data_IF_394224045323
#
_entry.id   IF_394224045323
#
_cell.length_a   1.000
_cell.length_b   1.000
_cell.length_c   1.000
_cell.angle_alpha   90.00
_cell.angle_beta   90.00
_cell.angle_gamma   90.00
#
_symmetry.space_group_name_H-M   'P 1'
#
loop_
_entity.id
_entity.type
_entity.pdbx_description
1 polymer ?
#
# COMPACT_ATOMS: atom_id res chain seq x y z
N UNK A 1 -60.65 25.96 -9.60
CA UNK A 1 -60.10 25.22 -10.21
C UNK A 1 -58.30 25.93 -10.04
N UNK A 2 -57.65 24.96 -8.93
CA UNK A 2 -56.85 24.04 -8.91
C UNK A 2 -55.83 23.76 -9.81
N UNK A 3 -55.00 24.94 -10.10
CA UNK A 3 -53.87 24.71 -10.32
C UNK A 3 -52.48 24.00 -9.68
N UNK A 4 -52.68 22.69 -9.79
CA UNK A 4 -51.30 21.80 -9.13
C UNK A 4 -49.64 22.46 -9.13
N UNK A 5 -49.23 22.67 -8.00
CA UNK A 5 -47.73 23.27 -8.17
C UNK A 5 -47.05 22.04 -8.35
N UNK A 6 -45.86 21.55 -9.66
CA UNK A 6 -45.84 20.49 -9.33
C UNK A 6 -44.38 20.69 -8.59
N UNK A 7 -44.39 19.90 -7.40
CA UNK A 7 -42.66 19.60 -6.48
C UNK A 7 -42.17 18.62 -7.78
N UNK A 8 -40.99 19.52 -8.07
CA UNK A 8 -40.06 18.35 -8.69
C UNK A 8 -39.31 18.17 -7.79
N UNK A 9 -38.77 16.88 -7.93
CA UNK A 9 -38.26 15.93 -7.10
C UNK A 9 -36.95 16.20 -7.39
N UNK A 10 -35.42 16.76 -7.28
CA UNK A 10 -34.59 16.52 -7.31
C UNK A 10 -33.96 15.28 -6.91
N UNK A 11 -34.12 14.22 -7.82
CA UNK A 11 -33.22 13.13 -7.83
C UNK A 11 -31.67 13.09 -7.83
N UNK A 12 -31.12 13.70 -6.76
CA UNK A 12 -29.49 13.36 -7.04
C UNK A 12 -28.68 12.61 -6.73
N UNK A 13 -28.41 11.79 -8.02
CA UNK A 13 -27.54 10.46 -8.02
C UNK A 13 -26.58 10.41 -7.18
N UNK A 14 -26.56 9.60 -6.06
CA UNK A 14 -25.46 9.28 -4.85
C UNK A 14 -24.14 9.01 -5.35
N UNK A 15 -23.31 9.78 -6.22
CA UNK A 15 -22.26 9.53 -5.96
C UNK A 15 -21.05 8.66 -5.53
N UNK A 16 -21.29 7.08 -5.28
CA UNK A 16 -20.74 6.48 -4.36
C UNK A 16 -19.17 6.39 -5.33
N UNK A 17 -18.43 7.16 -4.47
CA UNK A 17 -17.06 7.17 -4.86
C UNK A 17 -16.51 5.90 -4.03
N UNK A 18 -16.18 5.05 -4.60
CA UNK A 18 -15.10 3.74 -4.95
C UNK A 18 -13.71 4.76 -3.98
N UNK A 19 -13.46 4.42 -3.15
CA UNK A 19 -11.89 4.42 -2.63
C UNK A 19 -11.00 3.80 -3.68
N UNK A 20 -10.50 4.20 -4.57
CA UNK A 20 -9.68 3.17 -4.92
C UNK A 20 -8.30 3.00 -4.48
N UNK A 21 -8.10 2.04 -3.89
CA UNK A 21 -6.63 1.74 -3.09
C UNK A 21 -5.71 2.37 -3.99
N UNK A 22 -4.80 3.35 -3.62
CA UNK A 22 -3.39 3.60 -4.27
C UNK A 22 -2.57 2.56 -4.37
N UNK A 23 -1.28 2.02 -5.03
CA UNK A 23 -0.91 1.10 -5.41
C UNK A 23 0.49 1.46 -6.03
N UNK A 24 1.50 0.73 -5.62
CA UNK A 24 2.70 0.94 -6.67
C UNK A 24 3.54 -0.24 -7.13
N UNK A 25 3.93 -0.23 -7.99
CA UNK A 25 4.78 -1.55 -8.82
C UNK A 25 5.98 -1.77 -8.26
N UNK A 26 6.75 -2.68 -8.43
CA UNK A 26 7.96 -3.21 -8.00
C UNK A 26 9.07 -2.79 -8.29
N UNK A 27 9.29 -2.31 -9.98
CA UNK A 27 9.94 -1.73 -10.61
C UNK A 27 9.87 -0.15 -10.32
N UNK A 28 9.09 0.34 -10.05
CA UNK A 28 9.11 2.21 -9.77
C UNK A 28 9.28 1.67 -7.60
N UNK A 29 8.93 1.41 -6.88
CA UNK A 29 9.59 0.81 -5.84
C UNK A 29 10.93 0.90 -5.64
N UNK A 30 11.23 -0.09 -6.46
CA UNK A 30 12.64 -0.29 -6.69
C UNK A 30 13.43 0.99 -7.00
N UNK A 31 13.03 1.65 -7.96
CA UNK A 31 13.68 3.14 -8.85
C UNK A 31 13.60 3.80 -7.59
N UNK A 32 12.64 3.96 -6.84
CA UNK A 32 12.54 4.77 -5.92
C UNK A 32 13.86 4.79 -4.30
N UNK A 33 13.71 3.47 -4.11
CA UNK A 33 14.85 2.98 -3.19
C UNK A 33 15.99 3.63 -3.80
N UNK A 34 16.71 3.31 -4.98
CA UNK A 34 17.79 3.48 -5.65
C UNK A 34 17.80 4.77 -5.33
N UNK A 35 16.64 5.62 -5.88
CA UNK A 35 17.12 7.09 -5.74
C UNK A 35 16.91 7.63 -4.64
N UNK A 36 16.99 7.04 -3.50
CA UNK A 36 17.43 6.87 -1.97
C UNK A 36 16.28 8.44 -1.63
N UNK A 37 14.85 8.43 -2.20
CA UNK A 37 13.70 8.82 -1.97
C UNK A 37 13.05 8.51 -0.63
N UNK A 38 12.75 9.80 0.31
CA UNK A 38 11.75 9.57 1.52
C UNK A 38 10.71 8.50 1.02
N UNK A 39 11.20 7.61 1.95
CA UNK A 39 9.78 6.08 2.17
C UNK A 39 9.98 5.30 2.86
N UNK A 40 8.93 4.77 3.45
CA UNK A 40 9.58 4.07 4.34
C UNK A 40 8.23 2.33 3.82
N UNK A 41 8.87 1.66 4.14
CA UNK A 41 8.12 0.29 3.46
C UNK A 41 7.58 -0.47 5.20
N UNK A 42 6.94 -0.91 5.19
CA UNK A 42 5.87 -1.66 6.27
C UNK A 42 5.78 -3.03 5.83
N UNK A 43 6.16 -3.98 6.66
CA UNK A 43 6.21 -5.45 5.67
C UNK A 43 5.46 -6.14 6.67
N UNK A 44 4.12 -6.25 6.19
CA UNK A 44 3.40 -7.06 7.30
C UNK A 44 3.42 -8.88 6.85
N UNK A 45 4.40 -9.62 6.11
CA UNK A 45 4.34 -10.90 6.24
C UNK A 45 4.50 -11.60 7.36
N UNK A 46 4.23 -13.00 7.12
CA UNK A 46 4.79 -13.77 8.01
C UNK A 46 6.00 -14.02 8.59
N UNK A 47 6.52 -13.86 9.41
CA UNK A 47 8.15 -14.27 9.21
C UNK A 47 9.03 -14.91 8.87
N UNK A 48 8.58 -16.24 8.16
CA UNK A 48 9.07 -16.61 7.03
C UNK A 48 8.90 -16.25 6.01
N UNK A 49 7.66 -15.51 5.38
CA UNK A 49 8.26 -14.92 3.94
C UNK A 49 8.81 -13.85 4.11
N UNK A 50 8.93 -12.56 5.25
CA UNK A 50 10.03 -11.33 5.36
C UNK A 50 11.29 -12.00 4.86
N UNK A 51 11.61 -13.50 5.83
CA UNK A 51 12.96 -14.13 5.88
C UNK A 51 13.29 -14.52 4.47
N UNK A 52 12.46 -15.03 3.30
CA UNK A 52 12.51 -15.56 2.28
C UNK A 52 12.65 -14.52 1.20
N UNK A 53 11.66 -13.02 1.02
CA UNK A 53 12.07 -12.11 0.37
C UNK A 53 11.24 -11.31 1.10
N UNK A 54 12.17 -9.94 1.16
CA UNK A 54 11.96 -8.56 1.60
C UNK A 54 12.58 -7.60 0.71
N UNK A 55 12.11 -6.55 0.93
CA UNK A 55 12.87 -5.38 0.51
C UNK A 55 13.95 -4.93 1.78
N UNK A 56 15.09 -3.88 1.38
CA UNK A 56 16.22 -3.30 2.43
C UNK A 56 15.59 -2.49 3.32
N UNK A 57 15.71 -2.28 4.09
CA UNK A 57 15.16 -1.99 5.53
C UNK A 57 13.63 -1.52 5.77
N UNK A 58 13.30 -2.66 4.95
CA UNK A 58 11.71 -2.96 5.25
C UNK A 58 11.48 -3.50 6.68
N UNK A 59 10.10 -2.68 7.41
CA UNK A 59 10.04 -2.55 8.79
C UNK A 59 8.94 -3.87 9.40
N UNK A 60 9.86 -4.71 9.48
CA UNK A 60 8.70 -6.13 10.04
C UNK A 60 7.67 -6.09 10.62
N UNK A 61 6.67 -5.62 10.45
CA UNK A 61 5.60 -5.89 11.24
C UNK A 61 4.67 -6.99 11.62
N UNK A 62 5.01 -7.50 10.85
CA UNK A 62 3.59 -8.89 10.78
C UNK A 62 2.36 -8.44 10.35
N UNK A 63 1.23 -9.30 10.21
CA UNK A 63 -0.15 -8.76 9.98
C UNK A 63 -0.26 -8.34 11.44
N UNK A 64 0.21 -7.79 12.42
CA UNK A 64 -0.23 -7.64 13.69
C UNK A 64 -0.86 -5.54 13.72
N UNK A 65 -2.18 -5.68 14.46
CA UNK A 65 -2.41 -4.40 14.58
C UNK A 65 -1.51 -3.69 15.52
N UNK A 66 -1.13 -4.27 16.99
CA UNK A 66 -0.24 -3.41 17.77
C UNK A 66 0.63 -3.06 17.55
N UNK A 67 1.45 -3.99 16.30
CA UNK A 67 2.91 -3.38 15.49
C UNK A 67 2.67 -2.29 14.13
N UNK A 68 1.87 -2.27 13.60
CA UNK A 68 1.20 -1.29 12.74
C UNK A 68 1.11 0.08 13.23
N UNK A 69 0.43 0.05 14.70
CA UNK A 69 0.14 1.16 15.36
C UNK A 69 1.18 1.98 15.93
N UNK A 70 2.28 0.68 16.65
CA UNK A 70 3.57 1.08 17.28
C UNK A 70 4.30 2.04 16.00
N UNK A 71 4.69 1.21 14.65
CA UNK A 71 4.74 1.90 13.48
C UNK A 71 4.14 3.11 12.85
N UNK A 72 3.06 3.01 13.20
CA UNK A 72 2.19 4.59 12.59
C UNK A 72 2.58 5.80 13.75
N UNK A 73 2.77 5.62 14.90
CA UNK A 73 3.09 6.30 15.63
C UNK A 73 4.79 7.36 15.13
N UNK A 74 5.35 6.63 14.53
CA UNK A 74 6.95 6.99 14.04
C UNK A 74 6.78 7.75 12.74
N UNK A 75 5.50 6.80 11.57
CA UNK A 75 5.55 7.13 10.45
C UNK A 75 4.81 8.88 10.04
N UNK A 76 4.07 8.86 11.32
CA UNK A 76 2.76 10.26 11.37
C UNK A 76 3.16 11.44 11.11
N UNK A 77 4.67 11.54 12.29
CA UNK A 77 6.31 12.88 11.81
C UNK A 77 7.03 12.25 10.62
N UNK A 78 6.97 11.40 9.81
CA UNK A 78 7.82 11.19 8.79
C UNK A 78 7.52 11.84 7.62
N UNK A 79 8.32 12.09 6.64
CA UNK A 79 8.41 12.57 5.11
C UNK A 79 8.16 11.40 4.40
N UNK A 80 7.89 11.65 3.02
CA UNK A 80 7.71 10.33 1.94
C UNK A 80 6.39 9.67 1.94
N UNK A 81 6.68 8.21 0.95
CA UNK A 81 5.59 7.41 0.70
C UNK A 81 5.34 6.73 1.87
N UNK A 82 4.65 5.81 2.28
CA UNK A 82 4.53 4.75 3.13
C UNK A 82 3.88 3.09 2.07
N UNK A 83 5.00 2.23 1.71
CA UNK A 83 4.50 1.23 1.19
C UNK A 83 4.20 0.16 1.66
N UNK A 84 3.07 -0.54 1.69
CA UNK A 84 2.72 -1.72 2.49
C UNK A 84 2.97 -2.78 1.59
N UNK A 85 4.01 -3.74 2.00
CA UNK A 85 3.96 -4.81 1.09
C UNK A 85 3.53 -6.09 2.32
N UNK A 86 3.12 -7.30 1.71
CA UNK A 86 2.17 -8.58 2.03
C UNK A 86 2.71 -9.48 0.92
N UNK A 87 1.98 -10.57 1.21
CA UNK A 87 2.29 -11.75 0.41
C UNK A 87 1.61 -11.33 -0.91
N UNK A 88 0.42 -10.86 -1.21
CA UNK A 88 -0.16 -10.72 -2.66
C UNK A 88 -0.94 -9.80 -2.63
N UNK A 89 -0.80 -8.45 -1.99
CA UNK A 89 -0.95 -7.01 -1.90
C UNK A 89 -2.58 -6.98 -1.71
N UNK A 90 -3.31 -8.03 -1.49
CA UNK A 90 -4.91 -7.99 -1.22
C UNK A 90 -5.28 -7.39 0.53
N UNK A 91 -6.32 -8.24 0.48
CA UNK A 91 -7.34 -7.81 1.98
C UNK A 91 -6.55 -7.31 3.12
N UNK A 92 -5.54 -8.40 3.53
CA UNK A 92 -4.09 -8.29 4.32
C UNK A 92 -3.31 -6.61 4.28
N UNK A 93 -2.97 -6.35 2.75
CA UNK A 93 -2.40 -5.06 2.68
C UNK A 93 -3.58 -3.85 2.67
N UNK A 94 -4.62 -3.81 2.61
CA UNK A 94 -5.54 -2.83 2.80
C UNK A 94 -6.17 -2.78 4.00
N UNK A 95 -6.06 -4.15 4.99
CA UNK A 95 -6.53 -3.69 6.46
C UNK A 95 -5.30 -3.03 7.08
N UNK A 96 -4.04 -2.98 6.68
CA UNK A 96 -2.61 -2.97 7.08
C UNK A 96 -2.79 -1.60 6.90
N UNK A 97 -3.27 -0.98 5.77
CA UNK A 97 -3.33 0.49 5.29
C UNK A 97 -4.36 1.13 5.93
N UNK A 98 -5.64 0.34 6.21
CA UNK A 98 -6.35 1.18 6.97
C UNK A 98 -6.08 1.06 8.43
N UNK A 99 -5.08 0.31 9.47
CA UNK A 99 -4.65 0.35 10.38
C UNK A 99 -3.71 1.48 10.53
N UNK A 100 -2.85 2.00 9.68
CA UNK A 100 -2.26 3.08 9.67
C UNK A 100 -2.80 4.25 9.67
N UNK A 101 -3.76 4.34 8.51
CA UNK A 101 -4.88 5.33 8.26
C UNK A 101 -5.12 6.08 10.16
N UNK A 102 -6.07 4.61 10.53
CA UNK A 102 -6.66 5.03 11.51
C UNK A 102 -5.82 5.60 12.66
N UNK A 103 -4.61 5.07 12.88
CA UNK A 103 -3.31 5.03 13.78
C UNK A 103 -2.66 6.83 13.29
N UNK A 104 -3.18 7.87 12.47
CA UNK A 104 -2.68 8.80 11.83
C UNK A 104 -2.04 9.51 11.10
N UNK A 105 -1.73 8.26 9.94
CA UNK A 105 -0.90 8.48 9.46
C UNK A 105 -2.15 8.91 8.04
N UNK A 106 -1.43 9.60 7.17
CA UNK A 106 -2.55 10.25 6.11
C UNK A 106 -2.52 9.20 4.87
N UNK A 107 -3.66 9.09 4.81
CA UNK A 107 -4.17 7.72 4.11
C UNK A 107 -3.63 8.19 2.15
N UNK A 108 -3.40 9.20 1.70
CA UNK A 108 -3.05 9.84 1.07
C UNK A 108 -0.99 9.50 0.26
N UNK A 109 -0.57 9.30 2.02
CA UNK A 109 0.60 8.81 1.77
C UNK A 109 1.23 7.34 1.65
N UNK A 110 -0.07 6.36 1.87
CA UNK A 110 -0.12 4.90 2.09
C UNK A 110 -0.53 4.53 0.84
N UNK A 111 0.46 3.39 0.19
CA UNK A 111 0.71 2.57 -0.99
C UNK A 111 0.68 1.66 -0.68
N UNK A 112 -0.09 0.46 -1.63
CA UNK A 112 0.31 -1.05 -1.57
C UNK A 112 0.99 -1.34 -2.70
N UNK A 113 1.98 -2.27 -2.06
CA UNK A 113 2.68 -3.14 -3.45
C UNK A 113 1.86 -3.74 -4.18
N UNK A 114 1.80 -3.78 -5.29
CA UNK A 114 0.72 -4.59 -6.15
C UNK A 114 0.99 -5.67 -6.39
N UNK A 115 -0.25 -6.45 -6.10
CA UNK A 115 0.52 -8.24 -6.17
C UNK A 115 1.11 -8.77 -5.04
N UNK A 116 2.03 -7.95 -4.54
CA UNK A 116 2.93 -8.33 -3.35
C UNK A 116 3.91 -8.78 -3.45
N UNK A 117 4.90 -9.61 -3.07
CA UNK A 117 6.05 -10.21 -2.91
C UNK A 117 5.29 -11.35 -4.12
N UNK A 118 4.38 -12.15 -4.44
CA UNK A 118 4.30 -13.43 -5.09
C UNK A 118 4.31 -12.53 -6.60
N UNK A 119 3.89 -11.05 -6.89
CA UNK A 119 4.59 -10.84 -8.23
C UNK A 119 5.25 -10.59 -8.35
N UNK A 120 6.96 -10.40 -7.56
CA UNK A 120 8.17 -10.58 -7.69
C UNK A 120 8.84 -11.65 -8.41
N UNK A 121 7.94 -12.85 -8.58
CA UNK A 121 8.61 -14.03 -9.25
C UNK A 121 8.58 -13.59 -10.71
N UNK A 122 10.41 -14.40 -11.23
CA UNK A 122 10.40 -14.58 -12.54
C UNK A 122 9.64 -14.84 -13.48
N UNK A 123 8.74 -15.14 -13.59
CA UNK A 123 7.49 -15.79 -14.65
C UNK A 123 6.76 -14.99 -14.52
N UNK A 124 6.89 -13.58 -14.10
CA UNK A 124 5.23 -12.70 -14.17
C UNK A 124 5.56 -11.76 -15.41
N UNK A 125 4.74 -12.26 -16.37
CA UNK A 125 4.51 -11.48 -17.42
C UNK A 125 3.72 -9.47 -17.37
N UNK A 126 3.93 -9.33 -16.08
CA UNK A 126 3.27 -7.58 -15.83
C UNK A 126 4.65 -6.69 -16.13
N UNK A 127 3.70 -5.51 -16.34
CA UNK A 127 4.68 -4.49 -16.67
C UNK A 127 5.10 -4.11 -14.97
N UNK A 128 4.25 -4.36 -14.02
CA UNK A 128 4.62 -4.46 -12.73
C UNK A 128 5.70 -5.38 -12.09
N UNK A 129 5.82 -6.33 -12.46
CA UNK A 129 6.36 -7.67 -11.74
C UNK A 129 7.81 -7.60 -11.79
N UNK A 130 8.80 -7.23 -12.60
CA UNK A 130 10.25 -7.39 -12.58
C UNK A 130 10.63 -6.47 -11.30
N UNK A 131 11.17 -7.33 -10.34
CA UNK A 131 12.40 -6.65 -9.07
C UNK A 131 13.38 -5.71 -9.97
N UNK A 132 13.89 -4.41 -10.03
CA UNK A 132 15.13 -4.60 -10.02
C UNK A 132 16.33 -5.53 -9.96
N UNK A 133 17.08 -6.16 -11.01
CA UNK A 133 17.31 -6.96 -11.00
C UNK A 133 18.40 -7.35 -9.85
N UNK A 134 18.61 -8.95 -9.19
CA UNK A 134 19.03 -9.09 -7.75
C UNK A 134 20.78 -8.40 -7.84
N UNK A 135 20.25 -7.22 -7.06
CA UNK A 135 21.81 -6.78 -6.64
C UNK A 135 22.55 -8.31 -6.10
N UNK A 136 22.93 -9.00 -6.36
CA UNK A 136 24.30 -10.19 -6.05
C UNK A 136 25.23 -8.60 -5.35
N UNK A 137 25.40 -8.16 -4.42
CA UNK A 137 26.58 -7.90 -3.44
C UNK A 137 27.69 -9.40 -3.66
N UNK A 138 28.21 -9.22 -4.27
CA UNK A 138 29.47 -9.73 -3.76
C UNK A 138 30.34 -9.11 -2.98
N UNK A 139 30.64 -9.79 -2.14
CA UNK A 139 31.80 -9.64 -1.13
C UNK A 139 32.49 -10.52 -0.64
#
# INVERSE_FOLDING_TARGET
MKHIVILVLLLIPAIVFASQTSTVCHNELAAWINENRPLAIVDIQTPAGFKEHNYTDSIPTGNNPLRLKKTAEKLKSSKGRIVVVSKSGGNDAINARETLAQAGVKRSRILILEGGMEAASSKASCDCCKPASKQTTLK
#
